data_IF_587786388022
#
_entry.id   IF_587786388022
#
_cell.length_a   1.000
_cell.length_b   1.000
_cell.length_c   1.000
_cell.angle_alpha   90.00
_cell.angle_beta   90.00
_cell.angle_gamma   90.00
#
_symmetry.space_group_name_H-M   'P 1'
#
loop_
_entity.id
_entity.type
_entity.pdbx_description
1 polymer ?
#
# COMPACT_ATOMS: atom_id res chain seq x y z
N UNK A 1 31.79 14.48 -3.26
CA UNK A 1 30.63 13.95 -4.38
C UNK A 1 30.72 11.91 -3.39
N UNK A 2 29.50 11.52 -3.87
CA UNK A 2 29.43 10.27 -3.52
C UNK A 2 29.87 9.77 -4.61
N UNK A 3 30.95 9.05 -4.86
CA UNK A 3 30.94 7.70 -6.25
C UNK A 3 30.21 6.52 -5.56
N UNK A 4 29.31 6.28 -5.75
CA UNK A 4 28.41 5.39 -6.28
C UNK A 4 28.86 4.87 -7.48
N UNK A 5 28.98 3.29 -7.13
CA UNK A 5 29.00 2.31 -8.52
C UNK A 5 28.24 2.41 -8.98
N UNK A 6 28.01 1.44 -10.29
CA UNK A 6 26.70 1.04 -11.35
C UNK A 6 25.73 -0.19 -10.45
N UNK A 7 26.67 -0.62 -9.61
CA UNK A 7 25.92 -1.91 -8.46
C UNK A 7 25.75 -1.60 -7.44
N UNK A 8 25.61 -0.39 -7.14
CA UNK A 8 25.64 0.45 -5.89
C UNK A 8 24.41 1.33 -5.95
N UNK A 9 24.13 1.76 -7.25
CA UNK A 9 22.83 2.07 -7.99
C UNK A 9 21.97 1.43 -8.03
N UNK A 10 22.23 0.31 -8.74
CA UNK A 10 20.95 -0.94 -9.15
C UNK A 10 20.96 -1.62 -7.89
N UNK A 11 21.30 -1.75 -6.58
CA UNK A 11 20.72 -2.64 -5.35
C UNK A 11 20.19 -1.72 -4.68
N UNK A 12 20.39 -0.35 -4.72
CA UNK A 12 19.98 0.93 -4.15
C UNK A 12 18.47 1.00 -4.56
N UNK A 13 18.17 0.94 -5.47
CA UNK A 13 17.08 1.12 -6.45
C UNK A 13 16.22 -0.22 -6.98
N UNK A 14 16.52 -2.01 -6.48
CA UNK A 14 15.81 -2.89 -6.46
C UNK A 14 15.60 -3.35 -7.60
N UNK A 15 16.66 -2.76 -8.65
CA UNK A 15 17.25 -3.16 -10.11
C UNK A 15 16.10 -2.10 -11.16
N UNK A 16 15.31 -1.05 -10.18
CA UNK A 16 14.31 -0.09 -11.23
C UNK A 16 15.29 0.62 -11.77
N UNK A 17 15.85 0.63 -13.21
CA UNK A 17 16.90 1.72 -13.65
C UNK A 17 16.33 2.89 -13.45
N UNK A 18 14.92 2.70 -14.41
CA UNK A 18 14.51 4.20 -14.25
C UNK A 18 14.68 5.22 -13.07
N UNK A 19 14.68 4.60 -11.94
CA UNK A 19 14.67 5.70 -10.92
C UNK A 19 16.25 6.13 -10.75
N UNK A 20 16.92 5.01 -11.12
CA UNK A 20 18.27 5.54 -11.16
C UNK A 20 18.70 6.96 -12.08
N UNK A 21 17.91 7.13 -13.34
CA UNK A 21 18.15 8.12 -14.21
C UNK A 21 17.15 9.35 -13.88
N UNK A 22 16.41 9.39 -12.69
CA UNK A 22 14.82 10.26 -12.41
C UNK A 22 15.94 10.53 -11.18
N UNK A 23 16.98 10.08 -10.23
CA UNK A 23 17.72 10.77 -9.17
C UNK A 23 18.92 11.22 -9.89
N UNK A 24 19.16 11.12 -11.15
CA UNK A 24 20.20 12.33 -11.22
C UNK A 24 21.76 11.36 -12.03
N UNK A 25 21.81 10.06 -11.54
CA UNK A 25 22.27 9.28 -11.92
C UNK A 25 22.96 8.39 -12.67
N UNK A 26 22.11 8.92 -14.04
CA UNK A 26 22.36 8.47 -15.70
C UNK A 26 23.33 8.16 -16.19
N UNK A 27 24.43 9.20 -16.25
CA UNK A 27 25.65 9.42 -16.44
C UNK A 27 26.73 8.47 -15.90
N UNK A 28 26.12 8.41 -14.70
CA UNK A 28 27.04 7.13 -13.79
C UNK A 28 27.05 5.87 -13.70
N UNK A 29 25.13 5.41 -14.48
CA UNK A 29 25.14 4.19 -14.02
C UNK A 29 25.49 4.00 -15.86
N UNK A 30 26.63 2.35 -15.63
CA UNK A 30 27.04 1.79 -17.20
C UNK A 30 27.06 0.70 -17.52
N UNK A 31 26.39 -0.70 -16.56
CA UNK A 31 25.96 -1.59 -16.32
C UNK A 31 26.01 -2.22 -17.90
N UNK A 32 25.94 -3.21 -18.19
CA UNK A 32 25.73 -4.44 -19.56
C UNK A 32 24.62 -5.26 -18.92
N UNK A 33 23.65 -5.59 -19.53
CA UNK A 33 22.80 -6.22 -19.73
C UNK A 33 23.44 -7.86 -18.80
N UNK A 34 24.38 -8.35 -18.85
CA UNK A 34 24.97 -9.58 -18.26
C UNK A 34 25.23 -8.87 -16.37
N UNK A 35 25.82 -7.81 -16.33
CA UNK A 35 25.95 -7.16 -14.68
C UNK A 35 24.59 -7.08 -14.30
N UNK A 36 23.62 -6.75 -15.26
CA UNK A 36 22.32 -6.51 -14.12
C UNK A 36 21.60 -7.61 -14.10
N UNK A 37 21.49 -8.75 -14.90
CA UNK A 37 21.02 -10.15 -14.83
C UNK A 37 21.63 -11.03 -13.54
N UNK A 38 23.03 -10.89 -13.52
CA UNK A 38 23.77 -10.91 -11.70
C UNK A 38 23.09 -10.30 -11.13
N UNK A 39 23.32 -9.45 -10.55
CA UNK A 39 22.59 -8.08 -9.52
C UNK A 39 21.12 -8.38 -9.33
N UNK A 40 20.39 -9.02 -10.16
CA UNK A 40 18.71 -8.89 -10.42
C UNK A 40 18.69 -10.35 -9.05
N UNK A 41 19.62 -11.04 -9.32
CA UNK A 41 19.77 -12.35 -8.71
C UNK A 41 20.05 -12.23 -7.28
N UNK A 42 20.91 -11.14 -6.95
CA UNK A 42 21.38 -10.68 -5.66
C UNK A 42 20.04 -9.48 -4.73
N UNK A 43 19.41 -8.93 -6.08
CA UNK A 43 18.20 -8.23 -5.46
C UNK A 43 17.17 -9.22 -4.80
N UNK A 44 16.76 -10.41 -5.73
CA UNK A 44 16.29 -11.19 -5.50
C UNK A 44 15.78 -11.95 -4.20
N UNK A 45 17.68 -12.72 -3.57
CA UNK A 45 17.95 -12.97 -2.75
C UNK A 45 17.74 -12.37 -1.47
N UNK A 46 18.20 -10.73 -1.58
CA UNK A 46 17.83 -9.99 -0.21
C UNK A 46 16.75 -9.67 -0.43
N UNK A 47 15.50 -9.53 -1.53
CA UNK A 47 14.11 -9.45 -0.48
C UNK A 47 13.32 -10.49 -0.03
N UNK A 48 13.89 -12.19 -0.58
CA UNK A 48 13.33 -13.27 0.17
C UNK A 48 13.99 -13.02 1.08
N UNK A 49 15.16 -12.72 1.99
CA UNK A 49 15.57 -12.46 3.37
C UNK A 49 14.55 -11.49 4.30
N UNK A 50 14.52 -10.74 3.38
CA UNK A 50 13.49 -9.37 4.34
C UNK A 50 12.20 -9.89 4.22
N UNK A 51 11.68 -11.16 3.60
CA UNK A 51 9.96 -11.34 3.81
C UNK A 51 9.90 -12.01 4.74
N UNK A 52 11.44 -12.43 5.22
CA UNK A 52 11.73 -13.64 6.48
C UNK A 52 11.57 -12.85 7.76
N UNK A 53 12.33 -11.56 7.88
CA UNK A 53 13.10 -11.04 8.64
C UNK A 53 12.54 -9.74 9.27
N UNK A 54 12.28 -8.95 7.91
CA UNK A 54 12.06 -7.54 8.11
C UNK A 54 10.61 -7.08 9.11
N UNK A 55 10.91 -6.04 10.00
CA UNK A 55 9.50 -5.91 10.65
C UNK A 55 8.69 -4.60 10.34
N UNK A 56 9.45 -3.76 9.96
CA UNK A 56 8.77 -2.57 8.96
C UNK A 56 8.28 -2.83 7.89
N UNK A 57 6.56 -2.23 8.60
CA UNK A 57 5.86 -2.61 7.13
C UNK A 57 6.18 -2.18 5.43
N UNK A 58 6.65 -0.76 5.67
CA UNK A 58 7.08 -0.20 4.38
C UNK A 58 8.11 -0.40 3.60
N UNK A 59 9.58 -1.37 4.65
CA UNK A 59 10.53 -1.80 4.26
C UNK A 59 10.02 -3.20 3.91
N UNK A 60 9.50 -4.05 4.39
CA UNK A 60 8.50 -5.35 3.80
C UNK A 60 7.81 -5.18 2.53
N UNK A 61 7.00 -3.70 2.64
CA UNK A 61 6.39 -3.59 0.74
C UNK A 61 6.82 -3.61 -0.20
N UNK A 62 8.19 -2.90 -0.04
CA UNK A 62 9.34 -2.58 -0.88
C UNK A 62 10.02 -4.16 -1.08
N UNK A 63 9.89 -4.87 -0.42
CA UNK A 63 10.95 -6.23 -0.66
C UNK A 63 9.97 -7.04 -1.19
N UNK A 64 8.61 -6.93 -1.15
CA UNK A 64 7.69 -7.87 -2.11
C UNK A 64 7.78 -7.12 -3.32
N UNK A 65 7.66 -6.17 -3.27
CA UNK A 65 7.88 -4.74 -4.86
C UNK A 65 8.44 -5.23 -5.90
N UNK A 66 9.46 -5.85 -5.24
CA UNK A 66 11.12 -5.81 -5.94
C UNK A 66 10.92 -7.10 -6.18
N UNK A 67 10.85 -8.34 -5.28
CA UNK A 67 9.96 -9.52 -6.00
C UNK A 67 9.40 -9.68 -7.45
N UNK A 68 8.26 -8.67 -7.07
CA UNK A 68 6.93 -8.84 -7.66
C UNK A 68 7.92 -8.03 -9.40
N UNK A 69 8.90 -6.97 -9.65
CA UNK A 69 9.56 -6.52 -10.30
C UNK A 69 10.28 -7.32 -10.95
N UNK A 70 11.02 -8.51 -10.32
CA UNK A 70 12.18 -9.11 -10.81
C UNK A 70 11.13 -10.86 -11.48
N UNK A 71 9.93 -10.74 -11.44
CA UNK A 71 8.63 -11.53 -11.57
C UNK A 71 9.32 -12.53 -11.07
N UNK A 72 9.39 -12.75 -9.39
CA UNK A 72 9.99 -14.08 -8.63
C UNK A 72 8.56 -15.17 -8.86
N UNK A 73 9.02 -16.14 -9.18
CA UNK A 73 8.11 -17.39 -9.41
C UNK A 73 7.53 -17.73 -7.97
N UNK A 74 6.08 -17.95 -8.15
CA UNK A 74 5.66 -18.49 -6.63
C UNK A 74 5.67 -17.56 -5.73
N UNK A 75 5.46 -16.14 -6.31
CA UNK A 75 5.50 -15.22 -5.18
C UNK A 75 4.14 -15.14 -4.38
N UNK A 76 3.34 -15.78 -5.28
CA UNK A 76 1.78 -15.53 -4.58
C UNK A 76 1.30 -16.79 -3.50
N UNK A 77 2.03 -17.40 -3.91
CA UNK A 77 1.67 -18.87 -3.49
C UNK A 77 2.80 -18.89 -1.65
N UNK A 78 4.03 -17.87 -2.09
CA UNK A 78 4.78 -17.76 -0.65
C UNK A 78 4.44 -16.89 -0.27
N UNK A 79 3.36 -15.61 -0.49
CA UNK A 79 3.02 -14.81 0.24
C UNK A 79 1.73 -15.79 1.21
N UNK A 80 0.66 -16.24 0.45
CA UNK A 80 -0.07 -17.07 0.93
C UNK A 80 0.01 -17.83 2.01
N UNK A 81 1.24 -18.62 1.58
CA UNK A 81 1.78 -19.95 2.80
C UNK A 81 2.31 -18.91 3.84
N UNK A 82 2.80 -17.38 3.80
CA UNK A 82 3.40 -16.59 5.08
C UNK A 82 2.24 -16.27 5.99
N UNK A 83 0.73 -15.99 5.11
CA UNK A 83 -0.27 -15.78 6.62
C UNK A 83 -0.71 -16.43 7.95
N UNK A 84 -0.46 -17.20 7.73
CA UNK A 84 -0.94 -18.69 8.84
C UNK A 84 0.22 -18.40 9.91
N UNK A 85 1.25 -18.12 9.84
CA UNK A 85 2.54 -17.82 10.68
C UNK A 85 2.97 -17.01 10.94
N UNK A 86 2.53 -15.69 10.50
CA UNK A 86 3.61 -14.36 11.02
C UNK A 86 2.55 -13.36 11.95
N UNK A 87 3.15 -12.47 11.94
CA UNK A 87 2.92 -11.03 12.85
C UNK A 87 1.58 -10.60 12.18
N UNK A 88 1.03 -9.88 13.10
CA UNK A 88 -0.47 -8.64 12.22
C UNK A 88 0.55 -7.93 11.57
N UNK A 89 1.87 -6.99 11.25
CA UNK A 89 1.92 -6.48 10.48
C UNK A 89 2.31 -7.12 9.24
N UNK A 90 2.69 -8.68 8.97
CA UNK A 90 3.10 -9.09 7.76
C UNK A 90 2.05 -9.41 7.26
N UNK A 91 1.22 -9.84 7.90
CA UNK A 91 -0.52 -10.43 7.19
C UNK A 91 -1.08 -8.88 6.66
N UNK A 92 -0.80 -8.09 7.17
CA UNK A 92 -1.54 -6.93 6.78
C UNK A 92 -0.63 -6.58 5.23
N UNK A 93 0.57 -6.62 5.73
CA UNK A 93 1.06 -5.79 4.06
C UNK A 93 1.23 -7.62 3.33
N UNK A 94 1.14 -8.49 3.40
CA UNK A 94 1.18 -10.11 2.01
C UNK A 94 -0.56 -9.98 1.66
N UNK A 95 -1.74 -9.90 2.43
CA UNK A 95 -2.86 -9.48 2.47
C UNK A 95 -2.81 -8.05 1.21
N UNK A 96 -2.45 -7.30 1.54
CA UNK A 96 -2.44 -5.84 1.29
C UNK A 96 -1.58 -6.07 -0.94
N UNK A 97 -0.54 -6.89 -0.55
CA UNK A 97 0.04 -7.06 -1.83
C UNK A 97 -0.48 -8.44 -2.33
N UNK A 98 -1.39 -9.61 -2.02
CA UNK A 98 -1.97 -10.40 -2.21
C UNK A 98 -3.47 -9.75 -3.50
N UNK A 99 -4.01 -8.53 -2.52
CA UNK A 99 -4.89 -7.70 -3.42
C UNK A 99 -4.33 -7.26 -4.92
N UNK A 100 -3.42 -6.54 -4.65
CA UNK A 100 -2.66 -5.88 -5.43
C UNK A 100 -1.88 -6.76 -6.57
N UNK A 101 -1.77 -7.72 -6.59
CA UNK A 101 -1.42 -8.58 -7.15
C UNK A 101 -2.31 -9.58 -8.19
N UNK A 102 -3.66 -9.86 -7.02
CA UNK A 102 -4.01 -10.93 -8.03
C UNK A 102 -5.46 -10.52 -7.50
N UNK A 103 -6.08 -9.74 -6.93
CA UNK A 103 -7.49 -9.27 -6.82
C UNK A 103 -8.10 -10.13 -5.34
N UNK A 104 -7.22 -10.70 -5.03
CA UNK A 104 -7.88 -11.58 -3.66
C UNK A 104 -8.38 -11.08 -2.37
N UNK A 105 -9.68 -11.74 -2.60
CA UNK A 105 -11.03 -11.00 -1.96
C UNK A 105 -11.02 -10.97 -0.71
N UNK A 106 -10.01 -12.16 0.13
CA UNK A 106 -9.90 -12.18 1.31
C UNK A 106 -9.11 -11.54 2.14
N UNK A 107 -8.23 -11.12 1.19
CA UNK A 107 -7.19 -9.58 1.82
C UNK A 107 -7.91 -8.71 2.54
N UNK A 108 -8.89 -7.85 2.02
CA UNK A 108 -9.38 -7.25 3.00
C UNK A 108 -9.77 -7.57 4.45
N UNK A 109 -10.61 -9.07 4.46
CA UNK A 109 -10.52 -9.33 5.78
C UNK A 109 -9.60 -9.68 6.37
N UNK A 110 -8.43 -10.40 6.39
CA UNK A 110 -7.29 -10.22 6.80
C UNK A 110 -7.19 -9.19 7.56
N UNK A 111 -6.94 -8.12 6.66
CA UNK A 111 -6.51 -6.36 6.93
C UNK A 111 -7.37 -6.10 8.44
N UNK A 112 -8.86 -6.59 8.21
CA UNK A 112 -9.89 -6.06 9.05
C UNK A 112 -9.61 -6.71 10.42
N UNK A 113 -9.87 -8.44 10.07
CA UNK A 113 -9.65 -9.06 11.39
C UNK A 113 -8.18 -8.73 12.16
N UNK A 114 -7.33 -8.20 11.67
CA UNK A 114 -6.13 -8.09 12.59
C UNK A 114 -6.45 -6.46 12.99
N UNK A 115 -7.27 -5.57 12.33
CA UNK A 115 -7.45 -4.08 12.98
C UNK A 115 -7.81 -4.57 14.41
N UNK A 116 -9.53 -5.30 14.40
CA UNK A 116 -10.07 -5.72 15.23
C UNK A 116 -9.24 -6.56 16.66
N UNK A 117 -8.29 -7.42 16.32
CA UNK A 117 -7.75 -7.96 17.43
C UNK A 117 -6.09 -7.17 17.48
N UNK A 118 -5.40 -6.13 16.96
CA UNK A 118 -4.06 -5.48 17.09
C UNK A 118 -4.42 -4.25 16.80
N UNK A 119 -5.46 -3.65 17.20
CA UNK A 119 -5.43 -2.12 16.86
C UNK A 119 -4.07 -1.24 17.20
N UNK A 120 -4.14 -0.91 18.35
CA UNK A 120 -2.68 -0.30 19.04
C UNK A 120 -1.35 -0.17 18.37
N UNK A 121 -1.27 -1.52 17.94
CA UNK A 121 0.05 -1.88 17.32
C UNK A 121 -0.29 -1.93 15.80
N UNK A 122 -1.07 -1.92 15.03
CA UNK A 122 -1.17 -1.82 13.38
C UNK A 122 -2.32 -0.63 12.71
N UNK A 123 -2.52 -0.15 13.36
CA UNK A 123 -3.87 1.32 12.72
C UNK A 123 -3.13 1.75 12.08
N UNK A 124 -1.90 1.97 11.65
CA UNK A 124 -1.37 2.75 10.37
C UNK A 124 -1.10 1.55 9.16
N UNK A 125 -0.65 0.72 9.63
CA UNK A 125 -0.35 -0.39 8.39
C UNK A 125 -2.04 -1.25 8.00
N UNK A 126 -2.97 -1.03 8.85
CA UNK A 126 -4.05 -1.08 8.27
C UNK A 126 -4.59 -0.33 7.10
N UNK A 127 -4.34 0.98 7.53
CA UNK A 127 -5.08 2.12 6.53
C UNK A 127 -3.92 1.83 5.58
N UNK A 128 -2.48 2.02 5.53
CA UNK A 128 -1.72 1.96 4.49
C UNK A 128 -1.96 1.03 3.35
N UNK A 129 -2.24 -0.18 4.00
CA UNK A 129 -2.71 -1.33 3.28
C UNK A 129 -4.29 -1.30 2.41
N UNK A 130 -4.67 -0.64 3.24
CA UNK A 130 -5.98 -0.16 2.43
C UNK A 130 -6.33 0.79 1.31
N UNK A 131 -5.07 1.47 0.94
CA UNK A 131 -4.58 2.56 -0.28
C UNK A 131 -5.10 2.16 -1.36
N UNK A 132 -4.60 0.55 -1.97
CA UNK A 132 -5.07 0.34 -3.27
C UNK A 132 -6.53 -0.53 -3.42
N UNK A 133 -6.84 -0.68 -2.25
CA UNK A 133 -8.87 -1.14 -1.93
C UNK A 133 -9.38 -0.44 -2.71
N UNK A 134 -9.52 0.73 -3.07
CA UNK A 134 -10.41 1.58 -3.94
C UNK A 134 -11.45 0.85 -4.83
N UNK A 135 -11.42 0.03 -4.81
CA UNK A 135 -11.98 -1.26 -5.90
C UNK A 135 -13.01 -2.21 -5.04
N UNK A 136 -12.52 -2.77 -3.54
CA UNK A 136 -13.18 -3.12 -3.03
C UNK A 136 -14.72 -2.87 -2.09
N UNK A 137 -15.50 -3.44 -2.33
CA UNK A 137 -16.44 -2.82 -1.77
C UNK A 137 -16.47 -2.74 0.05
N UNK A 138 -15.99 -4.10 0.53
CA UNK A 138 -15.91 -4.03 1.65
C UNK A 138 -14.81 -3.46 2.46
N UNK A 139 -13.77 -2.78 1.87
CA UNK A 139 -13.13 -1.55 2.36
C UNK A 139 -13.79 -0.44 2.11
N UNK A 140 -13.78 0.12 0.94
CA UNK A 140 -15.02 1.16 0.57
C UNK A 140 -16.34 1.31 1.40
N UNK A 141 -16.86 0.11 1.65
CA UNK A 141 -17.97 0.92 3.11
C UNK A 141 -17.32 0.40 4.80
N UNK A 142 -16.45 0.36 4.89
CA UNK A 142 -15.97 0.26 6.07
C UNK A 142 -14.95 1.80 6.06
N UNK A 143 -14.18 2.41 5.03
CA UNK A 143 -13.80 3.59 5.07
C UNK A 143 -14.72 4.41 5.44
N UNK A 144 -16.46 4.24 4.80
CA UNK A 144 -17.32 5.06 4.82
C UNK A 144 -17.67 5.41 6.35
N UNK A 145 -18.11 4.18 6.97
CA UNK A 145 -18.34 3.78 8.40
C UNK A 145 -17.30 4.00 9.76
N UNK A 146 -16.31 4.37 9.15
CA UNK A 146 -15.13 5.07 10.08
C UNK A 146 -15.30 6.47 10.15
N UNK A 147 -15.57 6.97 8.89
CA UNK A 147 -16.24 8.53 8.80
C UNK A 147 -17.55 8.83 9.93
N UNK A 148 -18.18 7.64 9.34
CA UNK A 148 -19.91 8.01 9.93
C UNK A 148 -19.46 7.76 11.48
N UNK A 149 -18.31 6.90 12.03
CA UNK A 149 -18.37 6.44 12.95
C UNK A 149 -17.90 7.55 14.39
N UNK A 150 -18.21 7.51 16.30
CA UNK A 150 -17.26 8.22 16.62
C UNK A 150 -15.93 7.88 16.97
N UNK A 151 -15.41 7.57 16.02
CA UNK A 151 -13.85 7.14 16.65
C UNK A 151 -13.24 8.26 15.61
N UNK A 152 -12.70 9.42 16.27
CA UNK A 152 -12.23 10.56 15.48
C UNK A 152 -10.57 9.95 14.96
N UNK A 153 -10.39 8.70 15.70
CA UNK A 153 -9.01 8.31 14.96
C UNK A 153 -9.10 7.93 13.70
N UNK A 154 -10.15 6.82 13.55
CA UNK A 154 -10.43 5.83 12.63
C UNK A 154 -11.19 7.19 11.18
N UNK A 155 -11.96 7.95 11.82
CA UNK A 155 -11.98 9.53 10.86
C UNK A 155 -10.71 10.35 10.18
N UNK A 156 -9.94 10.00 10.99
CA UNK A 156 -8.86 11.00 10.22
C UNK A 156 -7.80 9.61 9.52
N UNK A 157 -7.81 8.71 9.81
CA UNK A 157 -7.46 7.82 8.89
C UNK A 157 -7.97 7.05 7.82
N UNK A 158 -9.32 7.42 7.62
CA UNK A 158 -10.43 7.11 6.56
C UNK A 158 -10.22 8.55 6.04
N UNK A 159 -10.25 9.05 6.02
CA UNK A 159 -9.90 10.84 5.63
C UNK A 159 -8.50 10.84 4.63
N UNK A 160 -7.45 10.70 5.62
CA UNK A 160 -6.43 9.92 4.38
C UNK A 160 -6.34 8.80 3.57
N UNK A 161 -6.93 7.59 3.48
CA UNK A 161 -7.06 6.71 2.79
C UNK A 161 -7.87 7.19 1.63
N UNK A 162 -8.95 8.35 1.54
CA UNK A 162 -10.06 8.77 0.52
C UNK A 162 -9.13 9.63 0.24
N UNK A 163 -7.98 9.91 0.35
CA UNK A 163 -6.96 11.28 0.28
C UNK A 163 -6.02 10.19 -1.16
N UNK A 164 -5.19 9.22 -0.25
CA UNK A 164 -4.62 8.72 -1.46
C UNK A 164 -5.26 8.22 -2.38
N UNK A 165 -6.57 7.19 -2.45
CA UNK A 165 -7.78 7.03 -3.50
C UNK A 165 -7.85 7.95 -4.74
N UNK A 166 -8.30 9.38 -3.66
CA UNK A 166 -8.19 10.31 -4.49
C UNK A 166 -6.80 10.51 -6.10
N UNK A 167 -5.30 9.90 -5.65
CA UNK A 167 -4.68 10.22 -6.17
C UNK A 167 -3.96 8.97 -7.06
N UNK A 168 -4.76 7.65 -6.42
CA UNK A 168 -4.38 6.54 -7.57
C UNK A 168 -5.55 5.59 -7.93
N UNK A 169 -6.61 6.46 -7.98
CA UNK A 169 -7.51 6.12 -9.24
C UNK A 169 -9.44 6.38 -9.27
N UNK A 170 -9.09 7.16 -8.53
CA UNK A 170 -10.61 7.96 -8.38
C UNK A 170 -10.87 9.24 -7.88
N UNK A 171 -9.95 10.29 -9.08
CA UNK A 171 -9.75 11.95 -8.73
C UNK A 171 -11.11 12.51 -8.91
N UNK A 172 -12.20 12.20 -8.91
CA UNK A 172 -13.64 12.50 -8.42
C UNK A 172 -13.70 13.00 -7.39
N UNK A 173 -13.00 12.38 -6.13
CA UNK A 173 -12.85 12.49 -4.73
C UNK A 173 -12.29 13.83 -4.86
N UNK A 174 -11.56 14.46 -5.56
CA UNK A 174 -10.74 16.06 -5.41
C UNK A 174 -11.62 17.04 -6.27
N UNK A 175 -12.41 16.73 -6.55
CA UNK A 175 -13.75 17.60 -6.93
C UNK A 175 -14.78 17.94 -5.92
N UNK A 176 -14.94 19.40 -6.47
CA UNK A 176 -16.33 19.94 -5.66
C UNK A 176 -16.04 20.59 -3.78
N UNK A 177 -14.88 20.33 -3.47
CA UNK A 177 -13.80 20.31 -2.14
C UNK A 177 -14.39 18.93 -2.01
N UNK A 178 -15.15 17.72 -1.62
CA UNK A 178 -15.37 16.89 -1.25
C UNK A 178 -14.47 16.08 0.03
N UNK A 179 -12.85 16.17 -0.22
CA UNK A 179 -12.08 15.72 0.62
C UNK A 179 -12.27 16.77 1.82
N UNK A 180 -12.20 18.06 1.85
CA UNK A 180 -12.40 19.26 2.67
C UNK A 180 -13.67 19.00 3.41
N UNK A 181 -14.31 18.94 2.68
CA UNK A 181 -15.76 18.31 3.56
C UNK A 181 -15.85 17.12 4.53
N UNK A 182 -15.21 15.99 4.10
CA UNK A 182 -15.02 15.31 4.98
C UNK A 182 -13.75 14.83 5.87
N UNK A 183 -13.03 15.99 5.80
CA UNK A 183 -12.50 16.00 7.10
C UNK A 183 -13.13 15.55 9.11
N UNK A 184 -12.08 15.06 9.73
CA UNK A 184 -13.12 14.82 10.78
C UNK A 184 -13.53 15.91 11.76
N UNK A 185 -12.84 17.17 11.75
CA UNK A 185 -13.27 18.74 11.93
C UNK A 185 -14.58 18.65 11.60
N UNK A 186 -14.91 18.72 10.69
CA UNK A 186 -16.03 18.96 9.49
C UNK A 186 -17.17 18.65 10.33
N UNK A 187 -16.94 17.42 11.04
CA UNK A 187 -18.26 16.53 11.28
C UNK A 187 -19.51 16.93 11.62
N UNK A 188 -19.24 18.28 12.49
CA UNK A 188 -20.57 18.93 12.69
C UNK A 188 -21.36 19.77 11.72
N UNK A 189 -20.65 20.06 11.03
CA UNK A 189 -20.67 21.09 9.83
C UNK A 189 -21.77 20.67 9.15
N UNK A 190 -23.00 21.55 8.59
CA UNK A 190 -24.25 20.85 7.84
C UNK A 190 -23.77 20.24 6.24
N UNK A 191 -22.76 20.57 5.87
CA UNK A 191 -21.95 20.35 4.91
C UNK A 191 -21.20 18.70 4.90
N UNK A 192 -20.84 17.85 6.14
CA UNK A 192 -20.50 16.54 6.22
C UNK A 192 -21.21 15.64 5.56
N UNK A 193 -22.81 15.85 6.12
CA UNK A 193 -23.87 14.69 5.88
C UNK A 193 -23.93 14.80 4.28
N UNK A 194 -24.04 15.80 3.38
CA UNK A 194 -24.62 15.80 1.96
C UNK A 194 -23.05 15.01 0.98
N UNK A 195 -21.69 15.61 2.12
CA UNK A 195 -20.62 15.15 1.52
C UNK A 195 -20.37 13.30 1.71
N UNK A 196 -20.99 13.02 2.64
CA UNK A 196 -21.04 11.84 2.61
C UNK A 196 -21.51 10.32 1.53
N UNK A 197 -23.30 11.56 1.31
CA UNK A 197 -24.19 10.88 0.55
C UNK A 197 -23.43 10.67 -1.09
N UNK A 198 -22.87 12.10 -1.49
CA UNK A 198 -21.84 12.45 -2.41
C UNK A 198 -20.95 11.12 -2.63
N UNK A 199 -20.24 10.88 -1.47
CA UNK A 199 -19.04 9.65 -1.57
C UNK A 199 -19.93 8.62 -1.29
N UNK A 200 -20.68 7.87 -1.04
CA UNK A 200 -21.09 6.54 -1.06
C UNK A 200 -22.16 6.69 -2.66
N UNK A 201 -22.50 7.65 -2.98
CA UNK A 201 -22.94 7.52 -5.10
C UNK A 201 -21.78 7.43 -5.67
N UNK A 202 -20.30 8.19 -5.12
CA UNK A 202 -18.89 8.23 -6.19
C UNK A 202 -18.79 6.69 -5.72
N UNK A 203 -18.21 5.98 -4.95
CA UNK A 203 -18.10 4.33 -4.44
C UNK A 203 -19.13 3.51 -4.91
N UNK A 204 -20.30 3.66 -5.36
CA UNK A 204 -21.49 2.58 -5.75
C UNK A 204 -22.08 2.18 -4.33
N UNK A 205 -21.99 2.50 -3.15
CA UNK A 205 -22.40 1.60 -2.18
C UNK A 205 -23.89 2.09 -1.98
N UNK A 206 -24.98 1.14 -2.01
CA UNK A 206 -26.34 1.38 -2.09
C UNK A 206 -26.65 0.88 -0.72
N UNK A 207 -27.10 2.08 0.20
CA UNK A 207 -27.89 1.80 1.67
C UNK A 207 -28.40 0.73 1.97
#
# INVERSE_FOLDING_TARGET
MYNLTSKELYLANSGQKLYIYKDGFGDVYNATPEEEAEWAKEVVAKNLVKNQTETNSTSLQFAIEALQYHKYPELEDLLLQSLEHTTAVWQIVFASALWTMVNNQQSFDIIYQNLLQHRVDCLNDVFLGLGDFKNHNGARRFVIKCLEGDDDELAVKANVTLSIWAWSGLPELRENKLLDMLQPEHKQQPTFKPAIEQLKQLLNIVN
#
